data_IF_267261908699
#
_entry.id   IF_267261908699
#
_cell.length_a   1.000
_cell.length_b   1.000
_cell.length_c   1.000
_cell.angle_alpha   90.00
_cell.angle_beta   90.00
_cell.angle_gamma   90.00
#
_symmetry.space_group_name_H-M   'P 1'
#
loop_
_entity.id
_entity.type
_entity.pdbx_description
1 polymer ?
#
# COMPACT_ATOMS: atom_id res chain seq x y z
N UNK A 1 28.96 10.79 -2.91
CA UNK A 1 28.28 10.05 -2.41
C UNK A 1 26.77 10.71 -3.58
N UNK A 2 26.37 9.29 -4.08
CA UNK A 2 25.29 9.41 -5.48
C UNK A 2 23.89 9.72 -4.47
N UNK A 3 23.58 11.22 -5.06
CA UNK A 3 22.33 11.67 -4.27
C UNK A 3 20.64 10.59 -4.97
N UNK A 4 19.89 10.28 -3.87
CA UNK A 4 19.08 9.35 -4.24
C UNK A 4 17.77 10.11 -3.88
N UNK A 5 17.08 10.40 -4.92
CA UNK A 5 15.41 10.53 -4.30
C UNK A 5 14.35 9.32 -4.06
N UNK A 6 13.66 9.44 -3.46
CA UNK A 6 12.88 8.11 -3.11
C UNK A 6 11.22 9.21 -2.67
N UNK A 7 10.39 8.78 -3.55
CA UNK A 7 9.04 9.05 -3.37
C UNK A 7 8.56 7.97 -2.38
N UNK A 8 7.57 8.90 -1.59
CA UNK A 8 6.77 8.17 -1.04
C UNK A 8 5.47 7.87 -1.77
N UNK A 9 4.63 7.08 -1.32
CA UNK A 9 3.83 6.31 -1.47
C UNK A 9 2.14 7.73 -1.18
N UNK A 10 2.43 8.67 -0.98
CA UNK A 10 1.35 9.55 -0.13
C UNK A 10 1.84 10.55 -0.07
N UNK A 11 0.95 12.11 -0.38
CA UNK A 11 1.58 13.78 -0.23
C UNK A 11 1.91 13.97 1.51
N UNK A 12 1.87 12.87 2.36
CA UNK A 12 2.52 12.51 3.27
C UNK A 12 3.22 11.71 3.61
N UNK A 13 4.62 11.68 5.02
CA UNK A 13 4.98 10.64 5.64
C UNK A 13 3.37 9.73 6.07
N UNK A 14 3.81 8.42 6.35
CA UNK A 14 2.66 7.39 6.92
C UNK A 14 3.51 6.28 7.73
N UNK A 15 3.23 5.52 8.53
CA UNK A 15 4.01 4.59 9.17
C UNK A 15 4.69 3.52 8.23
N UNK A 16 3.29 3.38 7.13
CA UNK A 16 4.03 2.06 6.42
C UNK A 16 5.37 2.40 5.57
N UNK A 17 6.25 3.88 5.77
CA UNK A 17 7.47 4.44 5.46
C UNK A 17 8.42 4.63 6.27
N UNK A 18 8.19 3.67 7.84
CA UNK A 18 9.04 3.76 8.91
C UNK A 18 10.35 3.31 8.74
N UNK A 19 10.10 1.97 7.51
CA UNK A 19 11.97 1.78 7.69
C UNK A 19 12.62 2.59 6.99
N UNK A 20 12.20 3.26 5.70
CA UNK A 20 13.24 4.48 5.00
C UNK A 20 13.54 5.09 5.92
N UNK A 21 12.96 5.90 6.67
CA UNK A 21 12.52 7.35 7.74
C UNK A 21 14.05 6.06 8.93
N UNK A 22 13.15 5.36 10.04
CA UNK A 22 14.69 4.31 10.52
C UNK A 22 16.17 4.24 9.97
N UNK A 23 15.91 4.05 8.83
CA UNK A 23 17.44 4.16 8.19
C UNK A 23 17.88 5.03 7.64
N UNK A 24 17.33 6.40 7.35
CA UNK A 24 17.83 7.59 7.55
C UNK A 24 18.30 8.02 8.75
N UNK A 25 17.58 8.25 9.86
CA UNK A 25 17.52 8.68 11.29
C UNK A 25 19.09 8.09 12.01
N UNK A 26 19.40 6.75 11.77
CA UNK A 26 20.46 6.17 11.99
C UNK A 26 21.67 6.04 11.16
N UNK A 27 21.50 6.87 10.38
CA UNK A 27 22.16 7.19 9.54
C UNK A 27 23.36 6.17 8.01
N UNK A 28 22.22 5.40 8.27
CA UNK A 28 22.53 3.64 7.69
C UNK A 28 22.93 4.41 5.68
N UNK A 29 22.10 4.82 5.35
CA UNK A 29 22.19 5.59 3.92
C UNK A 29 23.53 6.22 4.05
N UNK A 30 24.10 7.09 5.04
CA UNK A 30 25.16 7.75 4.60
C UNK A 30 26.21 6.80 4.80
N UNK A 31 26.52 5.61 5.93
CA UNK A 31 27.24 4.96 6.30
C UNK A 31 27.53 3.60 4.99
N UNK A 32 26.42 3.39 4.08
CA UNK A 32 26.83 2.53 2.52
C UNK A 32 27.13 3.31 1.54
N UNK A 33 27.29 5.05 1.78
CA UNK A 33 28.19 6.28 1.06
C UNK A 33 27.27 6.48 0.12
N UNK A 34 25.61 6.18 0.57
CA UNK A 34 24.40 7.02 -0.31
C UNK A 34 23.87 8.03 0.90
N UNK A 35 23.48 9.01 -0.20
CA UNK A 35 22.75 10.63 0.00
C UNK A 35 21.00 10.19 -0.42
N UNK A 36 20.25 9.76 0.62
CA UNK A 36 18.88 9.59 0.69
C UNK A 36 18.05 10.84 1.09
N UNK A 37 17.22 11.08 0.10
CA UNK A 37 15.87 12.24 0.16
C UNK A 37 14.88 11.64 0.31
N UNK A 38 14.13 11.76 1.08
CA UNK A 38 12.31 11.27 1.02
C UNK A 38 11.53 11.94 0.98
N UNK A 39 11.17 11.96 -0.62
CA UNK A 39 10.09 13.39 -0.71
C UNK A 39 8.73 12.60 -1.17
N UNK A 40 7.59 13.28 -0.53
CA UNK A 40 6.56 13.26 -0.71
C UNK A 40 5.94 13.33 -2.40
N UNK A 41 4.78 13.15 -2.91
CA UNK A 41 4.04 13.26 -4.15
C UNK A 41 3.32 14.75 -3.84
N UNK A 42 3.31 15.45 -4.76
CA UNK A 42 2.30 16.64 -5.23
C UNK A 42 1.65 15.44 -5.89
N UNK A 43 0.07 15.64 -5.59
CA UNK A 43 -1.22 15.27 -6.31
C UNK A 43 -1.40 15.64 -7.68
N UNK A 44 -1.25 17.22 -7.53
CA UNK A 44 -1.19 17.87 -8.96
C UNK A 44 -0.24 17.76 -10.06
N UNK A 45 0.63 16.67 -9.77
CA UNK A 45 2.10 16.27 -10.88
C UNK A 45 1.29 14.55 -11.46
N UNK A 46 0.65 14.42 -10.54
CA UNK A 46 0.74 12.64 -10.93
C UNK A 46 0.86 12.05 -9.92
N UNK A 47 0.58 10.39 -9.93
CA UNK A 47 1.52 9.65 -8.93
C UNK A 47 2.45 9.03 -8.89
N UNK A 48 3.48 8.42 -7.57
CA UNK A 48 4.59 8.34 -7.99
C UNK A 48 5.14 7.52 -9.48
N UNK A 49 4.23 6.45 -9.84
CA UNK A 49 4.52 6.15 -10.70
C UNK A 49 5.18 7.20 -12.11
N UNK A 50 4.74 8.44 -12.56
CA UNK A 50 4.50 8.86 -13.01
C UNK A 50 5.88 10.13 -12.93
N UNK A 51 6.57 10.13 -11.95
CA UNK A 51 7.76 10.91 -10.90
C UNK A 51 8.92 9.40 -11.62
N UNK A 52 8.90 8.82 -11.44
CA UNK A 52 9.67 7.39 -12.00
C UNK A 52 10.33 7.53 -13.15
N UNK A 53 8.96 7.73 -14.03
CA UNK A 53 8.74 7.53 -15.77
C UNK A 53 9.75 8.93 -15.99
N UNK A 54 9.49 10.16 -15.48
CA UNK A 54 10.03 11.45 -16.02
C UNK A 54 11.54 11.45 -15.64
N UNK A 55 11.88 10.19 -14.30
CA UNK A 55 13.17 10.69 -14.10
C UNK A 55 13.64 11.04 -13.04
N UNK A 56 12.78 12.13 -12.65
CA UNK A 56 12.07 12.88 -11.57
C UNK A 56 12.91 12.45 -9.70
N UNK A 57 12.58 11.16 -9.80
CA UNK A 57 12.95 10.25 -8.49
C UNK A 57 13.36 9.11 -8.85
N UNK A 58 14.51 8.54 -7.97
CA UNK A 58 15.15 7.09 -8.32
C UNK A 58 14.63 6.09 -8.10
N UNK A 59 13.43 6.23 -6.88
CA UNK A 59 12.70 5.37 -6.28
C UNK A 59 11.40 5.48 -5.91
N UNK A 60 10.69 4.44 -5.89
CA UNK A 60 9.44 4.92 -5.63
C UNK A 60 8.76 4.13 -4.75
N UNK A 61 7.36 4.42 -3.89
CA UNK A 61 6.41 3.26 -3.41
C UNK A 61 5.23 3.55 -4.08
N UNK A 62 4.36 2.20 -4.59
CA UNK A 62 3.39 2.21 -5.27
C UNK A 62 2.60 0.60 -5.34
N UNK A 63 1.50 0.81 -5.55
CA UNK A 63 0.49 -0.60 -5.58
C UNK A 63 0.61 -0.65 -6.87
N UNK A 64 1.06 -2.55 -6.87
CA UNK A 64 1.16 -3.07 -8.25
C UNK A 64 0.05 -2.68 -9.36
N UNK A 65 -1.36 -2.91 -8.55
CA UNK A 65 -2.20 -2.90 -9.51
C UNK A 65 -2.04 -1.26 -10.71
N UNK A 66 -1.13 -0.48 -10.42
CA UNK A 66 -0.73 0.97 -10.99
C UNK A 66 0.55 0.76 -11.86
N UNK A 67 1.47 -0.07 -11.34
CA UNK A 67 2.53 -0.97 -12.31
C UNK A 67 2.25 -1.33 -13.35
N UNK A 68 1.67 -2.74 -13.19
CA UNK A 68 0.77 -3.36 -14.16
C UNK A 68 0.01 -2.41 -15.09
N UNK A 69 -0.70 -1.35 -14.65
CA UNK A 69 -1.62 -0.99 -16.16
C UNK A 69 -0.81 0.26 -16.63
N UNK A 70 0.10 0.52 -16.14
CA UNK A 70 1.18 1.32 -16.66
C UNK A 70 1.76 0.83 -17.49
N UNK A 71 2.73 -0.41 -17.28
CA UNK A 71 3.48 -1.38 -18.16
C UNK A 71 2.48 -1.48 -19.18
N UNK A 72 1.11 -2.32 -18.89
CA UNK A 72 0.00 -2.96 -20.12
C UNK A 72 -0.38 -1.71 -20.98
N UNK A 73 -0.86 -0.46 -20.43
CA UNK A 73 -1.14 0.61 -21.27
C UNK A 73 -0.67 1.52 -21.93
N UNK A 74 1.20 1.64 -21.60
CA UNK A 74 2.23 2.97 -21.80
C UNK A 74 3.39 2.27 -22.19
N UNK A 75 3.54 1.23 -22.04
CA UNK A 75 5.22 0.99 -22.08
C UNK A 75 6.19 1.22 -21.02
N UNK A 76 5.67 1.64 -20.19
CA UNK A 76 6.53 2.20 -19.21
C UNK A 76 7.39 1.49 -18.85
N UNK A 77 8.80 1.15 -19.15
CA UNK A 77 10.15 0.92 -18.38
C UNK A 77 10.14 0.91 -17.05
N UNK A 78 9.21 0.62 -16.17
CA UNK A 78 9.29 0.90 -14.57
C UNK A 78 8.88 -0.64 -13.91
N UNK A 79 9.87 -1.24 -13.16
CA UNK A 79 9.99 -2.25 -12.59
C UNK A 79 10.16 -2.06 -10.77
N UNK A 80 9.08 -3.13 -10.49
CA UNK A 80 9.60 -3.57 -8.60
C UNK A 80 10.79 -4.03 -8.24
N UNK A 81 11.31 -3.51 -7.23
CA UNK A 81 12.62 -4.24 -7.18
C UNK A 81 12.37 -4.24 -5.38
N UNK A 82 11.05 -4.38 -4.97
CA UNK A 82 10.62 -5.04 -3.37
C UNK A 82 9.78 -4.64 -3.09
N UNK A 83 9.13 -5.52 -2.12
CA UNK A 83 8.03 -5.69 -1.67
C UNK A 83 7.67 -4.83 -0.26
N UNK A 84 7.29 -3.93 -0.25
CA UNK A 84 6.85 -3.25 1.34
C UNK A 84 5.84 -3.83 2.06
N UNK A 85 4.91 -4.49 1.43
CA UNK A 85 3.70 -5.30 2.67
C UNK A 85 3.86 -6.60 1.88
N UNK A 86 3.18 -7.17 2.87
CA UNK A 86 3.27 -8.96 2.15
C UNK A 86 2.01 -9.46 1.94
N UNK A 87 0.84 -8.61 1.95
CA UNK A 87 -0.84 -8.78 2.51
C UNK A 87 -1.54 -7.39 2.09
N UNK A 88 -2.87 -7.42 1.46
CA UNK A 88 -3.65 -6.55 1.01
C UNK A 88 -3.96 -5.46 2.45
N UNK A 89 -3.84 -4.23 2.50
CA UNK A 89 -4.13 -3.10 3.22
C UNK A 89 -5.53 -2.25 3.41
N UNK A 90 -6.20 -3.23 2.55
CA UNK A 90 -7.54 -2.91 2.34
C UNK A 90 -8.82 -3.57 3.22
N UNK A 91 -9.83 -2.73 3.62
CA UNK A 91 -11.08 -3.64 4.07
C UNK A 91 -11.96 -3.00 3.76
N UNK A 92 -13.50 -3.73 4.09
CA UNK A 92 -14.85 -3.12 4.20
C UNK A 92 -14.76 -2.82 5.77
N UNK A 93 -15.07 -1.84 5.88
CA UNK A 93 -15.34 -0.84 7.22
C UNK A 93 -16.70 -0.08 7.84
N UNK A 94 -17.18 -0.99 8.60
CA UNK A 94 -18.46 0.02 8.79
C UNK A 94 -18.73 0.11 10.23
N UNK A 95 -20.26 0.25 11.28
CA UNK A 95 -20.29 0.32 11.86
C UNK A 95 -21.06 -0.88 12.79
N UNK A 96 -21.28 -1.16 14.31
CA UNK A 96 -22.87 -2.31 14.52
C UNK A 96 -23.92 -1.62 13.93
N UNK A 97 -24.41 -0.06 14.38
CA UNK A 97 -25.50 0.93 14.12
C UNK A 97 -25.62 0.83 12.95
N UNK A 98 -24.83 0.42 11.65
CA UNK A 98 -25.63 -0.01 10.28
C UNK A 98 -25.69 -1.26 9.81
N UNK A 99 -26.20 -2.38 11.21
CA UNK A 99 -26.76 -3.60 10.77
C UNK A 99 -26.16 -4.46 9.77
N UNK A 100 -24.73 -3.94 9.09
CA UNK A 100 -24.36 -4.97 8.04
C UNK A 100 -23.38 -5.26 8.41
N UNK A 101 -23.28 -6.59 8.73
CA UNK A 101 -22.35 -7.88 9.67
C UNK A 101 -21.49 -8.71 8.65
N UNK A 102 -21.46 -8.41 7.65
CA UNK A 102 -20.70 -9.51 6.68
C UNK A 102 -20.53 -8.59 5.16
N UNK A 103 -19.53 -8.97 3.96
CA UNK A 103 -19.89 -8.27 2.33
C UNK A 103 -21.34 -8.61 2.12
N UNK A 104 -21.66 -9.61 1.98
CA UNK A 104 -23.30 -9.64 1.04
C UNK A 104 -24.25 -8.83 1.22
N UNK A 105 -23.97 -8.32 2.87
CA UNK A 105 -25.04 -7.35 2.92
C UNK A 105 -25.32 -5.29 2.82
N UNK A 106 -24.18 -5.76 1.93
CA UNK A 106 -23.75 -4.47 0.88
C UNK A 106 -24.78 -4.41 -0.06
N UNK A 107 -25.61 -5.32 -0.31
CA UNK A 107 -26.48 -5.38 -1.15
C UNK A 107 -27.36 -4.25 -1.02
N UNK A 108 -27.67 -3.53 -1.77
CA UNK A 108 -28.59 -2.32 -1.95
C UNK A 108 -28.09 -1.37 -0.40
N UNK A 109 -27.15 -1.41 -0.10
CA UNK A 109 -26.25 -0.29 0.64
C UNK A 109 -25.26 0.30 -0.04
N UNK A 110 -25.00 1.40 0.83
CA UNK A 110 -24.20 2.59 -0.04
C UNK A 110 -23.26 2.14 0.69
N UNK A 111 -21.84 2.13 -0.01
CA UNK A 111 -20.23 2.16 0.03
C UNK A 111 -19.50 2.97 -0.16
N UNK A 112 -18.47 4.09 0.51
CA UNK A 112 -18.00 4.78 -0.09
C UNK A 112 -16.21 4.39 -0.54
N UNK A 113 -16.17 4.66 -1.77
CA UNK A 113 -14.91 4.15 -2.01
C UNK A 113 -14.19 5.34 -2.88
N UNK A 114 -12.95 4.84 -3.23
CA UNK A 114 -12.50 5.71 -5.00
C UNK A 114 -12.67 4.49 -5.91
N UNK A 115 -14.08 5.15 -6.90
CA UNK A 115 -14.45 4.50 -7.80
C UNK A 115 -13.52 4.15 -9.01
N UNK A 116 -12.79 3.76 -8.83
CA UNK A 116 -11.23 2.97 -10.28
C UNK A 116 -12.00 2.03 -10.43
N UNK A 117 -11.88 1.75 -11.87
CA UNK A 117 -12.28 0.29 -12.74
C UNK A 117 -11.63 -0.87 -11.00
N UNK A 118 -10.59 -0.85 -10.49
CA UNK A 118 -10.03 -1.74 -9.92
C UNK A 118 -10.77 -1.50 -8.25
N UNK A 119 -11.19 -0.77 -7.62
CA UNK A 119 -11.50 -0.64 -6.33
C UNK A 119 -13.20 -0.79 -6.49
N UNK A 120 -13.74 -0.45 -7.54
CA UNK A 120 -15.21 -0.78 -8.11
C UNK A 120 -15.11 -2.58 -8.06
N UNK A 121 -14.39 -3.15 -9.31
CA UNK A 121 -13.89 -4.67 -9.22
C UNK A 121 -14.02 -5.28 -7.84
N UNK A 122 -13.10 -4.89 -7.49
CA UNK A 122 -12.72 -5.52 -5.37
C UNK A 122 -14.22 -5.51 -4.73
N UNK A 123 -15.21 -4.53 -4.95
CA UNK A 123 -15.94 -4.17 -4.14
C UNK A 123 -17.08 -5.43 -4.41
N UNK A 124 -17.20 -5.43 -5.48
CA UNK A 124 -18.07 -6.38 -6.44
C UNK A 124 -17.97 -7.82 -6.14
N UNK A 125 -16.38 -8.09 -6.52
CA UNK A 125 -16.00 -9.37 -5.81
C UNK A 125 -16.20 -9.92 -4.82
N UNK A 126 -15.92 -9.24 -3.68
CA UNK A 126 -16.17 -9.01 -2.10
C UNK A 126 -17.35 -9.45 -1.86
N UNK A 127 -18.43 -8.70 -2.64
CA UNK A 127 -20.30 -9.30 -1.85
C UNK A 127 -20.17 -10.29 -2.86
N UNK A 128 -19.86 -10.65 -4.13
CA UNK A 128 -20.45 -11.67 -4.79
C UNK A 128 -19.14 -13.48 -3.89
N UNK A 129 -18.09 -13.32 -3.77
CA UNK A 129 -17.60 -13.98 -3.04
C UNK A 129 -18.44 -14.80 -1.74
N UNK A 130 -18.81 -13.28 -1.12
CA UNK A 130 -19.88 -14.04 0.58
C UNK A 130 -20.86 -14.45 -0.06
N UNK A 131 -21.63 -14.58 -1.56
CA UNK A 131 -23.37 -14.82 -2.16
C UNK A 131 -23.90 -13.51 -1.98
N UNK A 132 -23.90 -12.74 -2.11
CA UNK A 132 -24.55 -11.36 -2.14
C UNK A 132 -24.66 -11.28 -3.77
N UNK A 133 -25.94 -10.35 -3.75
CA UNK A 133 -25.44 -9.56 -5.16
C UNK A 133 -24.59 -8.76 -5.14
N UNK A 134 -23.63 -8.17 -6.37
CA UNK A 134 -22.81 -7.56 -6.54
C UNK A 134 -23.21 -6.10 -7.55
N UNK A 135 -24.33 -6.45 -8.20
CA UNK A 135 -24.69 -5.65 -9.10
C UNK A 135 -25.93 -4.03 -8.45
N UNK A 136 -26.41 -4.76 -6.51
CA UNK A 136 -27.30 -4.01 -5.78
C UNK A 136 -26.25 -3.30 -5.42
N UNK A 137 -25.51 -3.33 -5.27
CA UNK A 137 -24.16 -2.36 -4.43
C UNK A 137 -24.34 -0.96 -4.83
N UNK A 138 -24.64 0.21 -3.60
CA UNK A 138 -24.50 1.51 -4.30
C UNK A 138 -23.19 2.04 -3.66
N UNK A 139 -22.45 2.10 -4.97
CA UNK A 139 -21.43 3.36 -4.92
C UNK A 139 -21.32 4.31 -4.53
N UNK A 140 -20.89 4.78 -3.69
CA UNK A 140 -20.57 6.36 -3.19
C UNK A 140 -19.38 6.96 -3.43
N UNK A 141 -18.74 7.65 -4.29
CA UNK A 141 -17.29 8.62 -4.55
C UNK A 141 -17.04 9.29 -3.94
N UNK A 142 -15.62 8.76 -2.71
CA UNK A 142 -15.29 9.65 -1.86
C UNK A 142 -14.15 10.12 -2.33
N UNK A 143 -13.93 9.95 -3.94
CA UNK A 143 -12.55 10.59 -4.05
C UNK A 143 -11.29 10.28 -3.63
N UNK A 144 -10.34 10.85 -3.56
CA UNK A 144 -9.31 10.27 -2.62
C UNK A 144 -9.50 10.22 -0.94
N UNK A 145 -10.58 10.57 -0.55
CA UNK A 145 -10.26 10.60 1.04
C UNK A 145 -11.30 9.32 1.76
N UNK A 146 -10.40 9.17 2.62
CA UNK A 146 -11.02 8.28 3.55
C UNK A 146 -12.33 8.43 5.04
N UNK A 147 -13.73 8.03 4.21
CA UNK A 147 -14.75 8.14 5.35
C UNK A 147 -14.31 7.49 7.00
N UNK A 148 -14.89 8.64 7.51
CA UNK A 148 -14.85 8.78 9.11
C UNK A 148 -15.98 7.47 9.78
N UNK A 149 -15.72 7.40 11.07
CA UNK A 149 -16.61 6.85 11.62
C UNK A 149 -17.68 7.94 11.90
N UNK A 150 -17.55 9.30 11.89
CA UNK A 150 -18.48 10.29 12.21
C UNK A 150 -19.57 10.33 10.51
N UNK A 151 -18.62 10.47 9.41
CA UNK A 151 -19.49 10.20 7.92
C UNK A 151 -20.05 8.81 8.24
N UNK A 152 -19.94 8.06 8.30
CA UNK A 152 -20.86 6.92 8.58
C UNK A 152 -21.92 7.20 9.05
N UNK A 153 -21.70 7.52 10.57
CA UNK A 153 -22.64 7.91 11.30
C UNK A 153 -23.81 9.08 11.34
N UNK A 154 -23.30 10.06 10.65
CA UNK A 154 -24.20 11.06 9.80
C UNK A 154 -24.99 10.51 8.33
N UNK A 155 -24.85 9.54 8.33
CA UNK A 155 -25.33 8.63 6.57
C UNK A 155 -24.77 9.03 5.69
N UNK A 156 -23.69 9.60 5.57
CA UNK A 156 -22.94 9.61 4.25
C UNK A 156 -23.08 8.49 3.02
N UNK A 157 -22.32 7.12 4.04
CA UNK A 157 -22.63 5.90 3.27
C UNK A 157 -22.78 4.97 4.51
N UNK A 158 -22.78 3.77 4.19
CA UNK A 158 -23.48 3.23 5.53
C UNK A 158 -22.01 1.72 5.71
N UNK A 159 -21.06 1.80 4.57
CA UNK A 159 -19.79 1.04 4.83
C UNK A 159 -18.54 2.26 4.12
N UNK A 160 -17.80 1.93 4.26
CA UNK A 160 -16.53 2.08 3.14
C UNK A 160 -14.98 0.90 2.95
N UNK A 161 -14.91 1.40 1.43
CA UNK A 161 -14.01 0.30 1.29
C UNK A 161 -12.54 1.41 0.85
N UNK A 162 -11.78 0.74 1.66
CA UNK A 162 -9.96 1.66 1.70
C UNK A 162 -8.99 0.86 2.86
N UNK A 163 -8.13 1.85 2.98
CA UNK A 163 -7.12 1.40 3.92
C UNK A 163 -7.06 1.47 5.37
N UNK A 164 -7.73 -0.09 5.87
CA UNK A 164 -8.01 -0.30 6.97
C UNK A 164 -7.36 0.63 8.75
N UNK A 165 -5.88 0.66 7.89
CA UNK A 165 -4.85 1.43 8.88
C UNK A 165 -5.03 3.23 9.13
N UNK A 166 -5.31 3.53 7.51
CA UNK A 166 -5.91 5.01 8.31
C UNK A 166 -6.90 5.04 8.51
N UNK A 167 -7.76 4.26 8.00
CA UNK A 167 -9.42 4.55 8.90
C UNK A 167 -9.10 4.22 10.22
N UNK A 168 -8.64 3.48 10.43
CA UNK A 168 -8.26 3.08 12.37
C UNK A 168 -8.23 4.22 12.42
N UNK A 169 -6.95 4.75 12.06
CA UNK A 169 -6.34 6.52 12.52
C UNK A 169 -7.58 7.44 12.69
N UNK A 170 -8.35 7.40 11.41
CA UNK A 170 -9.55 8.15 11.54
C UNK A 170 -10.95 8.39 12.65
N UNK A 171 -11.38 7.03 13.03
CA UNK A 171 -12.38 6.91 13.45
C UNK A 171 -12.10 7.32 15.07
N UNK A 172 -11.74 8.49 15.45
CA UNK A 172 -12.66 8.78 16.85
C UNK A 172 -12.30 8.41 17.83
N UNK A 173 -13.65 8.46 19.12
CA UNK A 173 -13.38 7.57 19.86
C UNK A 173 -14.85 6.54 20.08
N UNK A 174 -14.91 6.29 18.44
CA UNK A 174 -15.92 4.58 18.64
C UNK A 174 -15.54 4.28 19.58
N UNK A 175 -15.97 3.43 20.33
CA UNK A 175 -15.77 1.97 21.22
C UNK A 175 -15.30 0.79 20.00
N UNK A 176 -14.36 0.38 20.26
CA UNK A 176 -13.97 -1.05 19.40
C UNK A 176 -14.59 -1.97 19.14
N UNK A 177 -16.10 -2.18 20.54
CA UNK A 177 -17.12 -3.33 20.03
C UNK A 177 -18.23 -2.78 19.03
N UNK A 178 -18.18 -1.92 18.43
CA UNK A 178 -18.98 -0.61 17.62
C UNK A 178 -18.01 -0.83 16.17
N UNK A 179 -16.97 -1.04 15.93
CA UNK A 179 -16.21 -1.14 14.70
C UNK A 179 -16.07 -2.34 14.15
N UNK A 180 -16.31 -2.52 12.67
CA UNK A 180 -16.41 -3.65 12.05
C UNK A 180 -15.68 -3.52 11.20
N UNK A 181 -14.60 -3.89 10.98
CA UNK A 181 -13.44 -4.27 9.95
C UNK A 181 -12.96 -5.51 9.53
N UNK A 182 -13.58 -5.62 8.07
CA UNK A 182 -13.16 -7.12 7.65
C UNK A 182 -11.80 -6.92 6.16
N UNK A 183 -10.92 -7.17 7.28
CA UNK A 183 -9.44 -7.45 5.78
C UNK A 183 -9.89 -7.85 4.22
N UNK A 184 -9.23 -7.43 3.63
CA UNK A 184 -9.90 -8.38 1.54
C UNK A 184 -9.27 -9.60 1.44
N UNK A 185 -8.24 -9.88 2.38
CA UNK A 185 -7.55 -11.27 2.48
C UNK A 185 -7.98 -11.93 2.92
N UNK A 186 -8.76 -11.74 4.06
CA UNK A 186 -9.93 -12.88 4.54
C UNK A 186 -11.00 -13.06 4.48
N UNK A 187 -11.54 -12.18 3.77
CA UNK A 187 -12.90 -12.38 2.90
C UNK A 187 -13.60 -12.52 1.26
N UNK A 188 -12.04 -12.97 0.62
CA UNK A 188 -12.31 -13.88 -0.59
C UNK A 188 -11.42 -12.86 -1.40
N UNK A 189 -11.04 -12.06 -1.91
CA UNK A 189 -9.61 -11.18 -2.29
C UNK A 189 -8.72 -12.38 -2.34
N UNK A 190 -8.08 -11.85 -3.98
CA UNK A 190 -7.07 -12.44 -3.86
C UNK A 190 -6.23 -11.71 -3.57
N UNK A 191 -4.97 -12.84 -3.11
CA UNK A 191 -4.10 -12.42 -2.39
C UNK A 191 -2.99 -11.43 -3.45
N UNK A 192 -2.77 -10.35 -2.76
CA UNK A 192 -1.93 -9.44 -3.09
C UNK A 192 -0.65 -8.81 -2.31
N UNK A 193 0.47 -7.93 -3.11
CA UNK A 193 0.94 -6.86 -2.28
C UNK A 193 0.32 -5.59 -2.05
N UNK A 194 -0.23 -4.64 -1.24
CA UNK A 194 -0.92 -3.66 -1.07
C UNK A 194 0.28 -2.84 -1.92
N UNK A 195 2.07 -2.71 -1.08
CA UNK A 195 2.97 -1.56 -1.59
C UNK A 195 4.25 -2.41 -2.40
N UNK A 196 4.78 -2.29 -3.09
CA UNK A 196 5.96 -2.23 -3.78
C UNK A 196 6.98 -0.88 -3.86
N UNK A 197 8.15 -1.62 -3.55
CA UNK A 197 9.55 -0.62 -3.93
C UNK A 197 9.38 -0.63 -5.55
N UNK A 198 9.96 0.19 -6.10
CA UNK A 198 10.35 0.42 -7.88
C UNK A 198 10.65 1.23 -7.88
N UNK A 199 12.17 1.49 -9.02
CA UNK A 199 12.47 1.94 -9.91
C UNK A 199 12.23 1.59 -11.21
N UNK A 200 13.01 2.70 -12.67
CA UNK A 200 12.96 2.77 -13.81
C UNK A 200 14.28 1.49 -14.42
N UNK A 201 13.83 0.72 -15.38
CA UNK A 201 14.74 -0.55 -15.95
C UNK A 201 16.21 0.43 -16.46
N UNK A 202 15.70 1.41 -16.45
CA UNK A 202 17.58 2.28 -17.00
C UNK A 202 18.38 2.02 -15.63
N UNK A 203 18.03 2.69 -14.56
CA UNK A 203 18.88 2.58 -13.36
C UNK A 203 19.28 1.03 -13.12
N UNK A 204 18.06 0.14 -13.18
CA UNK A 204 18.35 -0.52 -12.49
C UNK A 204 19.34 -1.39 -13.39
N UNK A 205 19.55 -1.20 -14.93
CA UNK A 205 20.55 -1.95 -16.25
C UNK A 205 22.03 -1.07 -15.84
N UNK A 206 21.98 0.26 -15.39
CA UNK A 206 22.98 1.25 -15.31
C UNK A 206 24.16 0.80 -13.94
N UNK A 207 22.98 1.06 -12.93
CA UNK A 207 23.32 1.02 -11.80
C UNK A 207 23.30 -0.33 -10.69
N UNK A 208 23.17 -1.08 -11.07
CA UNK A 208 22.72 -2.37 -10.23
C UNK A 208 22.82 -2.53 -8.38
N UNK A 209 24.39 -2.06 -8.15
CA UNK A 209 25.29 -1.98 -7.29
C UNK A 209 24.29 -1.08 -6.42
N UNK A 210 24.33 0.02 -7.06
CA UNK A 210 23.64 1.03 -6.37
C UNK A 210 21.99 0.91 -5.72
N UNK A 211 21.55 -0.28 -6.44
CA UNK A 211 19.93 -0.72 -6.20
C UNK A 211 20.28 -1.41 -5.27
N UNK A 212 21.47 -2.65 -5.36
CA UNK A 212 21.54 -3.20 -4.24
C UNK A 212 21.93 -2.99 -2.84
N UNK A 213 23.26 -2.12 -2.61
CA UNK A 213 23.10 -1.49 -1.68
C UNK A 213 21.64 -0.60 -0.89
N UNK A 214 20.83 0.04 -1.69
CA UNK A 214 20.14 0.69 -1.29
C UNK A 214 19.16 -0.17 -0.92
N UNK A 215 18.66 -1.39 -1.71
CA UNK A 215 17.62 -2.26 -1.11
C UNK A 215 18.26 -2.97 0.52
N UNK A 216 19.68 -3.42 0.72
CA UNK A 216 20.14 -3.80 1.60
C UNK A 216 19.88 -2.81 3.14
N UNK A 217 19.98 -1.91 2.61
CA UNK A 217 20.23 -0.64 3.77
C UNK A 217 18.55 -0.55 3.90
N UNK A 218 17.51 -0.16 2.84
CA UNK A 218 16.47 -0.18 3.74
C UNK A 218 15.74 -1.84 3.81
N UNK A 219 15.73 -3.09 3.89
CA UNK A 219 15.53 -3.89 4.26
C UNK A 219 15.79 -3.30 5.65
N UNK A 220 17.48 -3.30 5.78
CA UNK A 220 17.66 -3.28 7.76
C UNK A 220 16.98 -2.27 8.29
N UNK A 221 16.50 -1.13 7.70
CA UNK A 221 15.21 0.05 8.34
C UNK A 221 14.22 -0.96 8.65
N UNK A 222 13.82 -0.95 8.09
CA UNK A 222 12.42 -1.97 8.01
C UNK A 222 12.34 -3.35 9.01
N UNK A 223 13.61 -4.00 9.11
CA UNK A 223 13.51 -4.87 9.98
C UNK A 223 13.93 -4.30 11.40
N UNK A 224 14.69 -3.50 11.42
CA UNK A 224 14.82 -2.65 13.26
C UNK A 224 13.59 -1.99 13.36
N UNK A 225 12.53 -1.20 12.24
CA UNK A 225 11.37 -0.64 12.55
C UNK A 225 10.74 -1.77 13.08
N UNK A 226 10.38 -2.77 12.38
CA UNK A 226 9.50 -4.00 12.94
C UNK A 226 9.93 -4.14 14.79
N UNK A 227 10.91 -4.68 14.78
CA UNK A 227 11.61 -4.56 16.29
C UNK A 227 11.77 -4.00 17.35
N UNK A 228 11.69 -2.58 16.73
CA UNK A 228 11.57 -1.85 18.54
C UNK A 228 10.55 -0.44 17.28
N UNK A 229 9.13 -1.13 17.77
CA UNK A 229 8.01 -0.10 17.93
C UNK A 229 8.06 1.19 18.56
N UNK A 230 8.29 1.13 19.60
CA UNK A 230 8.67 2.28 20.76
C UNK A 230 9.57 3.21 19.91
N UNK A 231 10.79 3.14 19.71
CA UNK A 231 11.65 4.07 19.04
C UNK A 231 11.24 4.09 17.74
N UNK A 232 10.36 3.36 16.65
CA UNK A 232 9.73 3.54 15.62
C UNK A 232 8.67 4.71 15.77
N UNK A 233 7.72 4.58 16.84
CA UNK A 233 7.01 5.44 17.04
C UNK A 233 7.11 7.19 17.51
N UNK A 234 8.18 7.00 18.19
CA UNK A 234 8.90 8.20 18.59
C UNK A 234 9.96 9.03 17.60
N UNK A 235 10.28 8.02 16.70
CA UNK A 235 10.96 8.85 15.44
C UNK A 235 9.69 9.53 15.03
N UNK A 236 8.57 8.33 14.40
CA UNK A 236 7.54 8.93 13.36
C UNK A 236 6.69 10.32 14.26
N UNK A 237 6.65 10.27 15.48
CA UNK A 237 6.26 11.69 16.05
C UNK A 237 6.91 12.89 15.77
N UNK A 238 8.29 13.08 14.99
CA UNK A 238 9.09 13.80 14.86
C UNK A 238 8.90 13.84 13.07
N UNK A 239 8.25 13.09 12.70
CA UNK A 239 8.01 13.14 10.95
C UNK A 239 7.17 13.63 10.54
N UNK A 240 5.99 12.97 11.40
CA UNK A 240 4.48 13.21 11.43
C UNK A 240 3.79 14.43 12.48
N UNK A 241 4.26 15.27 12.53
CA UNK A 241 3.87 16.29 14.19
C UNK A 241 2.32 16.42 14.22
N UNK A 242 1.76 16.33 13.26
CA UNK A 242 0.58 17.20 12.63
C UNK A 242 -0.31 15.82 13.72
N UNK A 243 0.09 14.95 13.44
CA UNK A 243 -0.78 14.03 14.02
C UNK A 243 -0.70 12.87 15.75
N UNK A 244 -2.03 13.10 16.08
CA UNK A 244 -1.87 12.17 17.63
C UNK A 244 -0.98 11.30 17.62
N UNK A 245 0.13 10.99 18.68
CA UNK A 245 0.60 9.58 19.12
C UNK A 245 -0.29 8.51 19.09
N UNK A 246 -1.84 8.36 19.56
CA UNK A 246 -2.52 7.18 19.63
C UNK A 246 -2.95 6.85 17.89
N UNK A 247 -3.10 7.83 17.21
CA UNK A 247 -3.14 7.39 16.23
C UNK A 247 -1.79 6.76 14.97
N UNK A 248 -0.84 7.45 15.46
CA UNK A 248 0.66 6.85 14.96
C UNK A 248 0.58 5.59 15.42
N UNK A 249 0.56 5.10 16.67
CA UNK A 249 0.85 4.17 17.39
C UNK A 249 -0.92 3.12 16.94
N UNK A 250 -1.37 3.55 16.48
CA UNK A 250 -2.58 2.31 16.01
C UNK A 250 -1.90 1.80 14.44
N UNK A 251 -1.93 2.68 14.00
CA UNK A 251 -1.41 3.25 12.29
C UNK A 251 -0.29 1.87 12.30
N UNK A 252 0.75 2.16 12.99
CA UNK A 252 2.47 1.38 12.95
C UNK A 252 1.89 0.33 13.91
N UNK A 253 1.07 -0.34 14.71
CA UNK A 253 0.93 -1.87 15.28
C UNK A 253 -0.27 -2.79 14.40
N UNK A 254 -0.99 -1.65 12.80
CA UNK A 254 -1.41 -2.08 12.24
C UNK A 254 -0.96 -3.10 11.40
N UNK A 255 -0.05 -2.12 10.73
CA UNK A 255 1.04 -2.53 9.40
C UNK A 255 1.99 -2.87 9.24
N UNK A 256 2.83 -2.38 10.55
CA UNK A 256 4.33 -3.77 10.84
C UNK A 256 4.32 -4.69 10.33
N UNK A 257 3.18 -5.71 10.77
CA UNK A 257 3.09 -7.05 10.71
C UNK A 257 3.17 -7.66 9.15
N UNK A 258 3.15 -6.46 8.40
CA UNK A 258 2.79 -7.05 7.14
C UNK A 258 3.95 -6.36 6.57
N UNK A 259 5.06 -5.91 6.61
CA UNK A 259 6.24 -5.60 6.72
C UNK A 259 7.00 -6.92 5.84
N UNK A 260 7.08 -7.94 6.60
CA UNK A 260 7.84 -9.20 6.20
C UNK A 260 7.01 -10.37 5.67
N UNK A 261 7.32 -11.04 5.08
CA UNK A 261 6.79 -12.68 4.55
C UNK A 261 6.81 -13.34 5.61
N UNK A 262 6.14 -14.65 5.68
CA UNK A 262 5.59 -15.93 6.94
C UNK A 262 7.19 -16.02 7.41
N UNK A 263 8.23 -16.30 6.96
CA UNK A 263 9.69 -16.62 6.97
C UNK A 263 10.42 -15.24 7.59
N UNK A 264 9.57 -14.21 7.65
CA UNK A 264 10.39 -12.92 8.27
C UNK A 264 11.08 -12.35 7.75
N UNK A 265 11.23 -12.38 6.12
CA UNK A 265 11.96 -11.84 5.43
C UNK A 265 11.38 -10.44 4.56
N UNK A 266 11.77 -9.45 4.78
CA UNK A 266 11.41 -8.12 3.84
C UNK A 266 11.64 -7.98 2.42
N UNK A 267 10.87 -7.71 1.60
CA UNK A 267 11.42 -7.00 0.44
C UNK A 267 11.26 -7.89 -0.80
N UNK A 268 10.93 -9.58 -0.58
CA UNK A 268 10.44 -10.39 -1.30
C UNK A 268 9.31 -10.14 -1.76
N UNK A 269 9.40 -10.56 -3.78
CA UNK A 269 8.14 -10.03 -3.63
C UNK A 269 7.39 -11.73 -4.73
N UNK A 270 6.43 -11.83 -4.54
CA UNK A 270 6.32 -13.67 -4.07
C UNK A 270 4.92 -13.58 -5.35
N UNK A 271 5.79 -14.30 -5.98
CA UNK A 271 5.38 -14.44 -7.81
C UNK A 271 3.57 -15.16 -7.67
N UNK A 272 3.33 -16.13 -6.61
CA UNK A 272 2.18 -17.21 -6.60
C UNK A 272 0.86 -15.31 -5.61
N UNK A 273 1.43 -14.07 -5.80
CA UNK A 273 0.76 -12.86 -5.59
C UNK A 273 0.59 -12.27 -6.41
N UNK A 274 1.83 -11.85 -7.29
CA UNK A 274 1.59 -11.15 -8.73
C UNK A 274 0.74 -11.76 -9.51
N UNK A 275 1.29 -13.22 -10.38
CA UNK A 275 0.54 -13.61 -11.27
C UNK A 275 -0.94 -13.37 -10.78
N UNK A 276 -1.31 -14.34 -10.00
CA UNK A 276 -3.18 -14.33 -9.69
C UNK A 276 -3.82 -12.99 -9.68
N UNK A 277 -2.74 -11.80 -8.98
CA UNK A 277 -3.47 -10.69 -9.01
C UNK A 277 -4.07 -9.78 -10.10
N UNK A 278 -2.48 -10.20 -11.03
CA UNK A 278 -1.95 -9.66 -12.19
C UNK A 278 -3.53 -10.27 -13.37
N UNK A 279 -3.34 -11.57 -13.38
CA UNK A 279 -4.98 -12.31 -13.86
C UNK A 279 -6.30 -12.00 -13.32
N UNK A 280 -6.58 -11.71 -11.88
CA UNK A 280 -7.97 -10.90 -11.56
C UNK A 280 -8.16 -9.57 -12.26
N UNK A 281 -6.83 -8.88 -12.05
CA UNK A 281 -7.13 -7.54 -12.62
C UNK A 281 -7.76 -7.01 -13.92
N UNK A 282 -6.81 -8.27 -15.20
CA UNK A 282 -7.52 -8.29 -16.54
C UNK A 282 -8.59 -9.02 -16.37
N UNK A 283 -8.96 -9.55 -15.80
CA UNK A 283 -10.20 -10.35 -15.78
C UNK A 283 -11.77 -9.73 -15.57
N UNK A 284 -11.27 -8.45 -14.50
CA UNK A 284 -12.14 -7.50 -14.12
C UNK A 284 -12.06 -6.13 -14.62
N UNK A 285 -11.30 -6.03 -15.84
CA UNK A 285 -10.65 -5.43 -16.50
C UNK A 285 -10.49 -3.71 -16.10
N UNK A 286 -9.86 -4.04 -15.14
CA UNK A 286 -8.89 -2.79 -14.41
C UNK A 286 -7.50 -3.04 -14.85
N UNK A 287 -7.05 -3.59 -15.84
CA UNK A 287 -5.59 -3.83 -16.99
C UNK A 287 -6.48 -4.37 -18.30
N UNK A 288 -5.40 -3.63 -18.95
CA UNK A 288 -5.92 -4.54 -20.77
C UNK A 288 -5.80 -5.55 -20.62
N UNK A 289 -4.56 -6.20 -20.19
CA UNK A 289 -3.93 -8.14 -19.88
C UNK A 289 -3.06 -8.00 -18.87
N UNK A 290 -2.57 -9.42 -19.10
CA UNK A 290 -1.91 -9.79 -17.55
C UNK A 290 -0.58 -10.27 -18.59
N UNK A 291 -0.14 -10.45 -19.61
CA UNK A 291 1.03 -10.92 -20.50
C UNK A 291 2.46 -10.76 -19.56
N UNK A 292 2.73 -9.79 -19.11
CA UNK A 292 4.07 -9.00 -18.70
C UNK A 292 4.00 -8.69 -17.41
N UNK A 293 2.99 -9.66 -16.65
CA UNK A 293 3.36 -9.43 -15.14
C UNK A 293 4.48 -9.84 -14.55
N UNK A 294 5.26 -11.33 -15.18
CA UNK A 294 6.49 -11.92 -14.99
C UNK A 294 7.40 -10.65 -14.95
N UNK A 295 7.50 -9.88 -15.88
CA UNK A 295 8.68 -8.82 -16.56
C UNK A 295 8.69 -7.21 -15.51
N UNK A 296 7.49 -7.54 -14.83
CA UNK A 296 7.30 -5.93 -13.99
C UNK A 296 7.75 -6.00 -12.34
N UNK A 297 8.93 -6.97 -11.93
CA UNK A 297 9.32 -6.76 -10.58
C UNK A 297 10.93 -8.02 -11.12
N UNK A 298 11.65 -7.80 -9.93
CA UNK A 298 12.55 -8.77 -10.02
C UNK A 298 13.06 -8.99 -8.72
N UNK A 299 13.27 -9.99 -7.98
CA UNK A 299 13.87 -10.11 -6.79
C UNK A 299 15.46 -10.44 -6.45
N UNK A 300 16.60 -10.24 -7.84
CA UNK A 300 17.77 -10.48 -8.34
C UNK A 300 18.88 -9.71 -7.37
N UNK A 301 18.08 -8.61 -7.28
CA UNK A 301 18.78 -7.91 -6.04
C UNK A 301 18.83 -7.70 -4.59
N UNK A 302 18.05 -8.49 -4.26
CA UNK A 302 17.90 -8.89 -2.58
C UNK A 302 18.34 -9.52 -2.04
N UNK A 303 19.46 -9.48 -0.85
CA UNK A 303 20.17 -10.44 -0.34
C UNK A 303 19.01 -11.69 0.19
N UNK A 304 18.92 -12.47 -0.41
CA UNK A 304 18.21 -13.66 0.17
C UNK A 304 19.02 -14.69 0.83
N UNK A 305 19.28 -14.34 2.03
CA UNK A 305 19.92 -15.51 2.65
C UNK A 305 19.08 -16.79 2.52
N UNK A 306 20.35 -17.57 1.74
CA UNK A 306 19.35 -19.04 1.39
C UNK A 306 19.74 -19.66 2.88
#
# INVERSE_FOLDING_TARGET
MPHIRVMLDYFHPWPNSAGLYVARARRWYAEAGLDVELVVQDPGRGDTLEYLARGEVDFGIFPPNRLLARRAERGQPLIAVSAINHRGLEAIQTTTSTGITRPRDLAGRRIAYNPTPRGRAMVRHLVAADGGDPDAVIGIDAGSRELTVDDIAAGEADATFGNYWSWDALRGDLPEEQRLTWPVDEIGAPRYHSYLLGTNETLLAEHPSLVRDFLAVTARGYTAAAQDPDATLELLEHVIPYFPRPLIARSLALIAPTWTDTDGRWGVIDEGRMGPYAHWLAENGAIPDDRDWAKSFTNGLLDVAT
#
